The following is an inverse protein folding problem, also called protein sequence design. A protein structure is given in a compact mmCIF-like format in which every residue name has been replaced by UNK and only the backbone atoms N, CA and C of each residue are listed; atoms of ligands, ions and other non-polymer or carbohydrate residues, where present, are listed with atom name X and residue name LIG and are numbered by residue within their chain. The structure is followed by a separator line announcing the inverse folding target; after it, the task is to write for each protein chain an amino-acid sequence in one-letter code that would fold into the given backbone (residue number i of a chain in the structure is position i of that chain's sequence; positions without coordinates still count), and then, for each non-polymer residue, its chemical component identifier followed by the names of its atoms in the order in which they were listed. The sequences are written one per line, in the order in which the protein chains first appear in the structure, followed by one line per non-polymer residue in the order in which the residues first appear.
data_IF_972632413093
#
_entry.id   IF_972632413093
#
_cell.length_a   1.000
_cell.length_b   1.000
_cell.length_c   1.000
_cell.angle_alpha   90.00
_cell.angle_beta   90.00
_cell.angle_gamma   90.00
#
_symmetry.space_group_name_H-M   'P 1'
#
loop_
_entity.id
_entity.type
_entity.pdbx_description
1 polymer ?
#
# COMPACT_ATOMS: atom_id res chain seq x y z
N UNK A 1 -0.08 13.28 -18.01
CA UNK A 1 -0.42 12.27 -17.05
C UNK A 1 -1.85 11.99 -16.51
N UNK A 2 -1.89 10.70 -16.67
CA UNK A 2 -3.34 10.39 -15.70
C UNK A 2 -3.72 9.81 -14.73
N UNK A 3 -3.54 10.06 -13.50
CA UNK A 3 -3.55 9.16 -11.86
C UNK A 3 -4.95 8.55 -12.10
N UNK A 4 -4.82 7.53 -11.58
CA UNK A 4 -5.70 6.49 -11.54
C UNK A 4 -5.93 5.96 -10.16
N UNK A 5 -6.68 5.43 -9.12
CA UNK A 5 -6.56 5.39 -8.31
C UNK A 5 -7.65 3.85 -8.35
N UNK A 6 -7.57 2.48 -7.81
CA UNK A 6 -8.01 1.09 -7.64
C UNK A 6 -7.71 0.55 -6.59
N UNK A 7 -8.50 -0.95 -6.47
CA UNK A 7 -8.29 -1.89 -5.20
C UNK A 7 -7.00 -2.23 -5.32
N UNK A 8 -6.50 -2.48 -4.63
CA UNK A 8 -4.88 -3.71 -4.32
C UNK A 8 -5.45 -4.44 -4.84
N UNK A 9 -4.55 -5.46 -6.01
CA UNK A 9 -4.77 -6.58 -6.42
C UNK A 9 -3.04 -7.67 -5.94
N UNK A 10 -2.79 -8.59 -5.86
CA UNK A 10 -1.89 -9.21 -5.53
C UNK A 10 -0.67 -9.05 -6.32
N UNK A 11 -0.86 -8.72 -7.29
CA UNK A 11 0.00 -8.62 -8.38
C UNK A 11 0.38 -7.55 -8.22
N UNK A 12 0.22 -6.10 -7.64
CA UNK A 12 1.04 -4.95 -7.21
C UNK A 12 2.05 -5.08 -5.93
N UNK A 13 1.68 -6.21 -5.48
CA UNK A 13 2.61 -6.70 -4.17
C UNK A 13 4.20 -6.31 -4.47
N UNK A 14 4.84 -6.59 -5.22
CA UNK A 14 5.94 -6.33 -5.42
C UNK A 14 6.22 -4.83 -6.06
N UNK A 15 5.33 -4.44 -6.97
CA UNK A 15 5.40 -2.90 -6.80
C UNK A 15 5.65 -2.32 -6.04
N UNK A 16 4.53 -2.68 -4.67
CA UNK A 16 4.45 -1.57 -3.34
C UNK A 16 5.29 -1.96 -3.01
N UNK A 17 6.36 -3.10 -2.65
CA UNK A 17 8.04 -3.47 -2.18
C UNK A 17 8.87 -2.84 -2.46
N UNK A 18 8.66 -2.15 -3.82
CA UNK A 18 10.10 -1.43 -4.31
C UNK A 18 9.64 0.30 -4.42
N UNK A 19 8.45 0.18 -4.24
CA UNK A 19 7.64 1.45 -3.62
C UNK A 19 8.13 2.00 -2.32
N UNK A 20 8.00 1.24 -0.98
CA UNK A 20 8.40 1.26 0.52
C UNK A 20 9.82 1.58 0.31
N UNK A 21 10.43 0.31 -0.13
CA UNK A 21 12.06 0.20 -0.03
C UNK A 21 12.89 1.76 -0.89
N UNK A 22 12.14 1.51 -1.67
CA UNK A 22 12.57 3.70 -2.41
C UNK A 22 12.22 4.53 -1.04
N UNK A 23 11.45 4.63 -0.28
CA UNK A 23 11.26 5.10 1.27
C UNK A 23 12.29 5.09 2.12
N UNK A 24 12.85 3.81 2.50
CA UNK A 24 14.28 3.81 3.32
C UNK A 24 14.96 4.69 2.88
N UNK A 25 16.07 5.18 3.71
CA UNK A 25 15.52 5.01 5.34
C UNK A 25 14.93 6.46 5.95
N UNK A 26 14.30 7.12 4.91
CA UNK A 26 13.90 8.57 5.45
C UNK A 26 12.12 8.32 5.73
N UNK A 27 11.37 7.04 5.30
CA UNK A 27 10.07 6.93 6.21
C UNK A 27 10.20 6.06 6.48
N UNK A 28 10.93 4.97 6.39
CA UNK A 28 10.25 3.13 6.71
C UNK A 28 11.93 2.83 7.06
N UNK A 29 12.14 1.59 7.51
CA UNK A 29 12.80 1.03 7.51
C UNK A 29 13.59 -0.29 6.98
N UNK A 30 14.15 -1.00 6.56
CA UNK A 30 14.21 -2.50 5.36
C UNK A 30 13.16 -3.55 6.38
N UNK A 31 12.94 -3.64 7.80
CA UNK A 31 12.81 -4.61 8.35
C UNK A 31 11.37 -3.92 8.32
N UNK A 32 10.46 -3.24 7.98
CA UNK A 32 9.04 -2.98 7.91
C UNK A 32 8.41 -3.66 7.00
N UNK A 33 9.55 -3.89 5.71
CA UNK A 33 8.98 -4.85 4.75
C UNK A 33 8.30 -6.57 5.19
N UNK A 34 8.41 -7.08 6.15
CA UNK A 34 7.91 -8.10 6.58
C UNK A 34 6.64 -7.46 7.15
N UNK A 35 6.16 -6.79 7.85
CA UNK A 35 5.10 -6.32 8.15
C UNK A 35 4.39 -5.66 7.42
N UNK A 36 4.66 -5.12 6.70
CA UNK A 36 3.56 -4.41 5.55
C UNK A 36 3.75 -5.69 4.36
N UNK A 37 4.37 -6.78 4.33
CA UNK A 37 3.63 -8.34 3.23
C UNK A 37 2.54 -8.57 4.11
N UNK A 38 2.77 -8.57 5.56
CA UNK A 38 1.73 -9.74 6.50
C UNK A 38 0.26 -8.77 6.45
N UNK A 39 0.86 -7.66 6.43
CA UNK A 39 -0.65 -6.80 6.01
C UNK A 39 -1.77 -7.02 4.30
N UNK A 40 -0.55 -6.98 3.36
CA UNK A 40 -0.88 -7.19 2.08
C UNK A 40 -1.70 -8.48 2.79
N UNK A 41 -0.83 -9.58 2.61
CA UNK A 41 -1.47 -11.15 2.35
C UNK A 41 -2.77 -11.27 3.49
N UNK A 42 -2.77 -10.70 4.65
CA UNK A 42 -4.00 -11.14 6.07
C UNK A 42 -5.13 -9.95 5.95
N UNK A 43 -4.74 -8.61 5.83
CA UNK A 43 -5.17 -7.40 6.24
C UNK A 43 -5.83 -6.55 5.34
N UNK A 44 -5.24 -6.77 3.68
CA UNK A 44 -6.08 -5.60 3.04
C UNK A 44 -7.22 -5.69 2.69
N UNK A 45 -7.94 -4.83 2.45
CA UNK A 45 -9.37 -4.83 2.24
C UNK A 45 -9.95 -4.24 0.55
N UNK A 46 -11.36 -4.40 0.38
CA UNK A 46 -11.58 -3.33 -0.67
C UNK A 46 -11.57 -2.11 -0.91
N UNK A 47 -10.69 -1.54 0.76
CA UNK A 47 -10.53 -0.01 1.16
C UNK A 47 -8.89 0.06 0.77
N UNK A 48 -8.58 -1.18 0.55
CA UNK A 48 -7.08 -0.89 0.35
C UNK A 48 -7.14 -0.79 -1.12
N UNK A 49 -6.13 0.48 -1.46
CA UNK A 49 -6.36 1.33 -3.25
C UNK A 49 -4.99 1.39 -3.34
N UNK A 50 -4.46 1.40 -4.60
CA UNK A 50 -3.33 1.31 -5.40
C UNK A 50 -3.20 2.75 -6.17
N UNK A 51 -2.19 3.41 -6.29
CA UNK A 51 -2.32 4.84 -6.80
C UNK A 51 -1.41 4.20 -8.28
N UNK A 52 -2.07 4.62 -9.41
CA UNK A 52 -1.26 4.23 -10.77
C UNK A 52 -0.93 5.75 -11.54
N UNK A 53 0.05 5.71 -11.89
CA UNK A 53 0.17 6.91 -13.10
C UNK A 53 1.11 5.79 -14.67
N UNK A 54 0.01 6.13 -15.59
CA UNK A 54 0.59 5.38 -16.80
C UNK A 54 0.44 4.30 -16.62
N UNK A 55 -0.07 3.18 -15.63
CA UNK A 55 -0.20 2.05 -15.05
C UNK A 55 0.98 1.64 -14.77
N UNK A 56 1.77 2.25 -14.02
CA UNK A 56 2.86 2.11 -13.06
C UNK A 56 2.29 2.15 -11.91
N UNK A 57 2.23 1.49 -10.60
CA UNK A 57 2.20 1.71 -9.52
C UNK A 57 2.98 2.47 -8.76
N UNK A 58 2.55 4.06 -8.03
CA UNK A 58 3.49 4.61 -7.81
C UNK A 58 3.33 5.23 -6.16
N UNK A 59 2.08 4.42 -5.45
CA UNK A 59 2.03 4.35 -4.26
C UNK A 59 0.61 3.87 -3.62
N UNK A 60 0.74 3.63 -2.38
CA UNK A 60 -1.10 2.96 -1.70
C UNK A 60 -1.21 3.92 -0.75
N UNK A 61 -2.71 3.69 -0.43
CA UNK A 61 -3.41 3.95 1.16
C UNK A 61 -4.62 3.10 0.86
N UNK A 62 -5.59 3.71 1.74
CA UNK A 62 -6.81 3.35 2.46
C UNK A 62 -6.99 3.06 3.74
N UNK A 63 -8.43 2.74 4.34
CA UNK A 63 -9.24 2.80 5.26
C UNK A 63 -9.20 2.03 5.75
N UNK A 64 -9.89 1.47 6.83
CA UNK A 64 -10.70 0.08 7.54
C UNK A 64 -11.78 0.94 8.83
N UNK A 65 -12.48 0.23 8.30
CA UNK A 65 -13.51 -0.03 9.88
C UNK A 65 -13.95 -1.52 10.12
N UNK A 66 -13.65 -1.70 11.71
CA UNK A 66 -13.90 -2.57 12.59
C UNK A 66 -14.21 -2.14 14.04
N UNK A 67 -16.12 -3.00 14.00
CA UNK A 67 -16.42 -2.59 15.02
C UNK A 67 -16.85 -1.17 14.66
N UNK A 68 -16.69 -0.48 16.05
CA UNK A 68 -16.99 1.56 16.24
C UNK A 68 -15.52 1.92 15.68
N UNK A 69 -14.54 1.25 15.26
CA UNK A 69 -13.10 1.85 15.28
C UNK A 69 -12.70 1.96 13.51
N UNK A 70 -11.89 3.44 13.24
CA UNK A 70 -11.85 3.90 12.20
C UNK A 70 -10.21 3.81 12.28
N UNK A 71 -9.75 2.98 11.31
CA UNK A 71 -8.43 3.21 10.87
C UNK A 71 -7.96 3.70 9.29
N UNK A 72 -6.10 3.97 9.65
CA UNK A 72 -5.76 4.40 7.89
C UNK A 72 -5.03 3.03 8.00
N UNK A 73 -4.88 2.54 6.75
CA UNK A 73 -3.88 1.29 6.35
C UNK A 73 -2.81 1.58 6.05
N UNK A 74 -1.42 1.14 5.16
CA UNK A 74 -0.22 1.87 5.47
C UNK A 74 -0.19 2.91 4.09
N UNK A 75 0.30 3.68 3.99
CA UNK A 75 0.54 4.85 3.18
C UNK A 75 1.63 4.85 3.11
N UNK A 76 2.09 4.69 1.43
CA UNK A 76 2.96 4.72 0.89
C UNK A 76 3.16 5.50 -0.78
N UNK A 77 4.00 6.66 -0.62
CA UNK A 77 4.01 7.72 -1.93
C UNK A 77 5.20 7.93 -2.56
#
# INVERSE_FOLDING_TARGET
MKMKFRKYAVEDREALVDTLLSNCPKYFIESDKADFLDFLDNYADENYLVTEIEDKVVGCGGHYTKGVSNGIAWVIV
#
